data_IF_771992763621
#
_entry.id   IF_771992763621
#
_cell.length_a   1.000
_cell.length_b   1.000
_cell.length_c   1.000
_cell.angle_alpha   90.00
_cell.angle_beta   90.00
_cell.angle_gamma   90.00
#
_symmetry.space_group_name_H-M   'P 1'
#
loop_
_entity.id
_entity.type
_entity.pdbx_description
1 polymer ?
#
# COMPACT_ATOMS: atom_id res chain seq x y z
N UNK A 1 -12.34 2.39 12.31
CA UNK A 1 -13.18 2.00 11.09
C UNK A 1 -14.14 1.23 11.60
N UNK A 2 -15.23 1.74 11.00
CA UNK A 2 -17.21 0.94 11.64
C UNK A 2 -16.82 0.21 10.27
N UNK A 3 -17.74 -1.00 10.91
CA UNK A 3 -18.54 -1.76 10.22
C UNK A 3 -18.70 -1.70 8.81
N UNK A 4 -17.77 -1.28 7.41
CA UNK A 4 -18.59 -1.31 6.07
C UNK A 4 -17.29 -1.72 5.05
N UNK A 5 -18.36 -1.83 4.07
CA UNK A 5 -18.22 -2.48 2.67
C UNK A 5 -17.29 -1.41 1.47
N UNK A 6 -16.89 -0.08 2.07
CA UNK A 6 -16.83 1.21 1.11
C UNK A 6 -15.39 1.39 2.14
N UNK A 7 -14.75 0.89 3.03
CA UNK A 7 -13.43 1.27 3.33
C UNK A 7 -12.38 -0.01 3.30
N UNK A 8 -10.96 0.19 2.85
CA UNK A 8 -10.14 -0.92 2.73
C UNK A 8 -8.99 -0.51 3.90
N UNK A 9 -8.58 -1.57 4.10
CA UNK A 9 -6.96 -0.82 4.89
C UNK A 9 -6.00 -2.03 4.49
N UNK A 10 -5.11 -0.70 4.23
CA UNK A 10 -3.14 -1.24 4.35
C UNK A 10 -1.85 -1.25 5.60
N UNK A 11 -1.38 -2.04 5.12
CA UNK A 11 -0.45 -2.22 6.24
C UNK A 11 0.77 -0.98 5.96
N UNK A 12 0.81 -0.25 7.11
CA UNK A 12 2.27 0.51 7.89
C UNK A 12 2.50 1.88 6.74
N UNK A 13 3.52 1.90 7.02
CA UNK A 13 4.40 3.10 6.66
C UNK A 13 5.27 2.96 5.72
N UNK A 14 5.56 4.13 4.36
CA UNK A 14 6.58 4.19 3.66
C UNK A 14 7.89 4.91 4.26
N UNK A 15 9.14 4.82 4.10
CA UNK A 15 10.14 5.65 4.38
C UNK A 15 10.45 6.00 2.96
N UNK A 16 10.30 7.55 3.03
CA UNK A 16 9.93 8.33 1.84
C UNK A 16 11.52 9.54 2.18
N UNK A 17 12.60 9.51 0.86
CA UNK A 17 13.40 11.21 0.76
C UNK A 17 12.57 12.03 0.43
N UNK A 18 12.07 12.94 1.19
CA UNK A 18 12.00 14.21 0.50
C UNK A 18 12.80 15.15 -0.13
N UNK A 19 12.87 15.62 -1.40
CA UNK A 19 14.29 16.62 -1.62
C UNK A 19 13.93 17.90 -1.62
N UNK A 20 12.54 18.43 -0.77
CA UNK A 20 12.71 19.54 -0.87
C UNK A 20 12.72 20.07 0.61
N UNK A 21 13.29 19.40 1.53
CA UNK A 21 13.50 19.80 3.02
C UNK A 21 15.12 18.81 3.46
N UNK A 22 15.33 18.01 2.20
CA UNK A 22 16.26 16.95 2.51
C UNK A 22 16.64 16.52 3.94
N UNK A 23 15.61 15.36 3.95
CA UNK A 23 15.22 14.76 5.11
C UNK A 23 14.17 13.36 4.70
N UNK A 24 14.50 12.23 5.19
CA UNK A 24 13.59 11.31 4.71
C UNK A 24 12.31 11.37 5.76
N UNK A 25 11.38 11.12 6.00
CA UNK A 25 10.02 11.08 6.26
C UNK A 25 9.25 9.68 6.08
N UNK A 26 8.58 9.25 7.56
CA UNK A 26 7.65 8.09 7.03
C UNK A 26 6.32 9.05 6.85
N UNK A 27 5.96 8.38 5.57
CA UNK A 27 4.25 8.91 5.12
C UNK A 27 3.11 7.63 5.28
N UNK A 28 2.27 7.81 5.22
CA UNK A 28 1.33 6.84 5.69
C UNK A 28 0.90 6.39 3.59
N UNK A 29 0.65 4.81 3.69
CA UNK A 29 1.01 4.02 2.32
C UNK A 29 -0.85 4.52 1.55
N UNK A 30 -1.31 5.20 1.84
CA UNK A 30 -3.01 5.16 1.38
C UNK A 30 -2.73 5.82 0.44
N UNK A 31 -1.73 7.02 0.52
CA UNK A 31 -2.22 8.15 -0.59
C UNK A 31 -1.43 7.54 -1.80
N UNK A 32 -0.49 6.54 -1.73
CA UNK A 32 0.01 5.46 -2.94
C UNK A 32 -0.99 4.37 -3.62
N UNK A 33 -1.65 3.76 -2.61
CA UNK A 33 -2.67 2.61 -2.78
C UNK A 33 -3.77 3.74 -3.24
N UNK A 34 -4.56 4.88 -3.30
CA UNK A 34 -5.16 5.46 -3.75
C UNK A 34 -4.80 6.28 -5.09
N UNK A 35 -3.17 6.27 -5.39
CA UNK A 35 -2.48 6.35 -6.36
C UNK A 35 -2.57 5.15 -7.77
N UNK A 36 -2.59 3.76 -6.85
CA UNK A 36 -2.23 2.80 -7.59
C UNK A 36 -4.37 2.25 -8.57
N UNK A 37 -4.96 2.61 -7.17
CA UNK A 37 -6.20 2.23 -7.63
C UNK A 37 -6.45 3.53 -8.85
N UNK A 38 -6.62 4.46 -9.21
CA UNK A 38 -6.72 5.18 -10.16
C UNK A 38 -5.77 4.98 -11.26
N UNK A 39 -4.34 4.67 -11.09
CA UNK A 39 -3.93 4.01 -12.25
C UNK A 39 -4.38 3.05 -12.90
N UNK A 40 -4.75 2.02 -12.20
CA UNK A 40 -5.36 0.41 -12.81
C UNK A 40 -6.72 0.85 -13.37
N UNK A 41 -7.41 1.74 -12.54
CA UNK A 41 -8.66 2.28 -13.72
C UNK A 41 -8.85 2.83 -15.17
N UNK A 42 -7.48 3.55 -14.97
CA UNK A 42 -7.27 4.34 -16.65
C UNK A 42 -5.97 3.13 -17.11
N UNK A 43 -5.20 2.68 -16.75
CA UNK A 43 -4.49 1.34 -18.03
C UNK A 43 -5.35 0.05 -17.79
N UNK A 44 -6.20 -0.07 -17.19
CA UNK A 44 -6.79 -1.80 -17.33
C UNK A 44 -8.26 -1.21 -16.96
N UNK A 45 -8.83 -1.38 -16.34
CA UNK A 45 -10.23 -1.19 -16.00
C UNK A 45 -10.69 -1.39 -14.55
N UNK A 46 -11.65 -0.89 -13.85
CA UNK A 46 -12.00 -0.60 -12.97
C UNK A 46 -12.46 -2.16 -11.84
N UNK A 47 -12.63 -3.10 -12.63
CA UNK A 47 -12.99 -4.37 -11.90
C UNK A 47 -11.48 -5.26 -11.92
N UNK A 48 -10.32 -4.75 -12.67
CA UNK A 48 -9.00 -5.02 -11.96
C UNK A 48 -8.55 -4.90 -10.55
N UNK A 49 -8.36 -5.97 -10.01
CA UNK A 49 -7.57 -5.67 -8.46
C UNK A 49 -6.04 -4.46 -9.21
N UNK A 50 -5.83 -3.67 -8.13
CA UNK A 50 -4.32 -2.70 -8.28
C UNK A 50 -3.66 -3.60 -7.53
N UNK A 51 -3.76 -4.67 -6.88
CA UNK A 51 -2.48 -5.16 -6.09
C UNK A 51 -1.74 -6.17 -7.38
N UNK A 52 -0.77 -6.95 -6.39
CA UNK A 52 -0.20 -7.83 -7.11
C UNK A 52 1.78 -7.27 -7.15
N UNK A 53 2.64 -8.14 -7.14
CA UNK A 53 3.81 -8.29 -7.42
C UNK A 53 4.45 -7.08 -8.76
N UNK A 54 3.60 -7.21 -9.70
CA UNK A 54 3.66 -6.65 -11.14
C UNK A 54 3.56 -5.78 -11.25
N UNK A 55 2.30 -4.83 -10.92
CA UNK A 55 1.26 -3.80 -10.77
C UNK A 55 1.18 -3.09 -9.51
N UNK A 56 1.19 -3.69 -8.71
CA UNK A 56 0.72 -2.98 -7.37
C UNK A 56 2.22 -2.92 -6.59
N UNK A 57 3.00 -1.86 -7.62
CA UNK A 57 4.32 -1.03 -7.45
C UNK A 57 4.38 0.16 -6.94
N UNK A 58 4.97 0.33 -5.51
CA UNK A 58 4.64 1.64 -5.10
C UNK A 58 6.38 2.07 -5.52
N UNK A 59 6.60 3.70 -5.66
CA UNK A 59 7.40 3.84 -5.81
C UNK A 59 7.71 5.18 -4.54
N UNK A 60 9.29 5.56 -4.82
CA UNK A 60 9.74 6.14 -4.06
C UNK A 60 10.09 5.67 -3.08
N UNK A 61 10.29 4.26 -2.20
CA UNK A 61 10.31 3.62 -1.49
C UNK A 61 11.90 3.14 -1.01
N UNK A 62 12.03 3.84 0.23
CA UNK A 62 13.61 3.30 0.97
C UNK A 62 13.63 2.30 1.72
N UNK A 63 12.25 2.01 2.52
CA UNK A 63 11.98 0.78 3.55
C UNK A 63 10.17 0.68 3.76
N UNK A 64 10.04 -0.14 4.16
CA UNK A 64 8.84 -0.35 4.76
C UNK A 64 8.92 -0.14 6.17
N UNK A 65 8.03 0.88 7.20
CA UNK A 65 8.28 0.34 8.78
C UNK A 65 7.96 -0.75 9.47
N UNK A 66 6.83 -1.50 8.59
CA UNK A 66 6.95 -3.08 8.57
C UNK A 66 6.89 -3.59 7.52
N UNK A 67 7.70 -4.86 7.33
CA UNK A 67 7.51 -5.55 5.93
C UNK A 67 7.06 -6.82 6.93
N UNK A 68 5.84 -7.30 6.69
CA UNK A 68 5.13 -8.46 6.87
C UNK A 68 5.57 -9.90 6.64
N UNK A 69 6.19 -10.90 7.30
CA UNK A 69 6.86 -11.76 7.08
C UNK A 69 5.36 -12.78 6.04
N UNK A 70 5.63 -14.19 5.69
CA UNK A 70 4.76 -15.07 5.36
C UNK A 70 3.64 -15.09 6.44
N UNK A 71 4.09 -15.63 7.98
CA UNK A 71 3.22 -15.42 9.28
C UNK A 71 2.13 -14.51 9.58
N UNK A 72 2.95 -13.24 9.18
CA UNK A 72 1.95 -12.14 9.35
C UNK A 72 1.15 -11.51 8.47
N UNK A 73 0.80 -12.14 7.59
CA UNK A 73 0.22 -12.10 6.40
C UNK A 73 -0.83 -13.24 6.33
N UNK A 74 -0.70 -13.99 7.18
CA UNK A 74 -1.63 -15.71 7.45
C UNK A 74 -2.97 -14.83 8.24
N UNK A 75 -2.12 -13.95 9.25
CA UNK A 75 -2.60 -13.22 10.15
C UNK A 75 -3.68 -11.81 10.11
N UNK A 76 -3.05 -11.03 9.30
CA UNK A 76 -3.27 -9.90 8.43
C UNK A 76 -4.85 -9.52 7.80
N UNK A 77 -4.52 -10.64 6.75
CA UNK A 77 -5.34 -10.72 5.71
C UNK A 77 -6.32 -11.66 5.91
N UNK A 78 -6.73 -12.14 6.90
CA UNK A 78 -8.08 -12.67 7.03
C UNK A 78 -8.75 -12.23 7.87
N UNK A 79 -8.26 -10.85 8.25
CA UNK A 79 -8.71 -9.35 9.38
C UNK A 79 -9.13 -8.49 8.23
N UNK A 80 -9.04 -8.66 7.03
CA UNK A 80 -9.31 -7.76 5.99
C UNK A 80 -8.39 -6.28 6.05
N UNK A 81 -7.06 -6.89 6.15
CA UNK A 81 -5.92 -6.01 6.01
C UNK A 81 -4.86 -6.26 5.00
N UNK A 82 -4.92 -5.31 4.04
CA UNK A 82 -3.96 -6.22 2.67
C UNK A 82 -2.60 -5.50 2.92
N UNK A 83 -1.62 -6.38 3.06
CA UNK A 83 -0.46 -6.24 3.66
C UNK A 83 0.10 -5.89 2.07
N UNK A 84 1.01 -4.85 2.77
CA UNK A 84 2.61 -4.32 1.56
C UNK A 84 3.50 -4.14 1.61
N UNK A 85 4.52 -5.27 1.22
CA UNK A 85 6.07 -6.12 1.20
C UNK A 85 6.84 -5.35 0.38
N UNK A 86 8.16 -5.44 0.47
CA UNK A 86 9.39 -5.18 -0.36
C UNK A 86 10.09 -6.63 -0.21
#
# INVERSE_FOLDING_TARGET
VGNNNYAFIDSGYKLQYDRYNDVTRWIPLNGDIAGLAARTDLTNDPWWSFAGLNRGQIKNVIKLAFNPSQTDRDIIYPKGINPVVT
#
